data_IF_566384653144
#
_entry.id   IF_566384653144
#
_cell.length_a   1.000
_cell.length_b   1.000
_cell.length_c   1.000
_cell.angle_alpha   90.00
_cell.angle_beta   90.00
_cell.angle_gamma   90.00
#
_symmetry.space_group_name_H-M   'P 1'
#
loop_
_entity.id
_entity.type
_entity.pdbx_description
1 polymer ?
#
# COMPACT_ATOMS: atom_id res chain seq x y z
N UNK A 1 0.70 -17.17 -3.31
CA UNK A 1 1.06 -16.90 -2.61
C UNK A 1 -0.23 -16.47 -1.17
N UNK A 2 0.44 -16.17 0.05
CA UNK A 2 -1.23 -16.33 0.86
C UNK A 2 -1.01 -14.83 1.11
N UNK A 3 -2.71 -13.87 1.59
CA UNK A 3 -2.53 -12.35 2.09
C UNK A 3 -1.90 -12.54 3.14
N UNK A 4 -0.95 -11.09 3.24
CA UNK A 4 -0.76 -11.09 4.33
C UNK A 4 -1.20 -9.58 5.22
N UNK A 5 -1.11 -9.80 6.64
CA UNK A 5 -1.66 -8.85 7.32
C UNK A 5 -0.36 -7.95 7.64
N UNK A 6 -0.29 -6.46 7.07
CA UNK A 6 1.06 -5.31 7.34
C UNK A 6 0.43 -4.50 8.56
N UNK A 7 1.32 -3.80 8.80
CA UNK A 7 1.18 -2.90 9.70
C UNK A 7 1.42 -1.12 8.87
N UNK A 8 0.42 -0.17 9.05
CA UNK A 8 0.53 0.83 8.14
C UNK A 8 1.88 1.87 9.31
N UNK A 9 2.13 2.45 8.06
CA UNK A 9 4.06 3.24 9.00
C UNK A 9 3.22 4.62 9.37
N UNK A 10 2.13 4.95 8.96
CA UNK A 10 1.87 6.36 9.33
C UNK A 10 0.62 6.46 10.12
N UNK A 11 -0.37 5.06 10.31
CA UNK A 11 -1.75 4.99 10.98
C UNK A 11 -1.77 4.12 11.79
N UNK A 12 -0.57 3.21 11.72
CA UNK A 12 -0.54 2.33 12.75
C UNK A 12 -1.70 1.03 12.46
N UNK A 13 -2.55 1.28 11.59
CA UNK A 13 -3.13 0.36 11.46
C UNK A 13 -3.08 -0.81 10.65
N UNK A 14 -3.19 -1.85 10.86
CA UNK A 14 -3.52 -3.37 10.33
C UNK A 14 -4.15 -2.84 9.00
N UNK A 15 -3.33 -3.78 7.95
CA UNK A 15 -4.61 -3.76 6.36
C UNK A 15 -3.48 -5.14 5.63
N UNK A 16 -4.78 -5.70 4.94
CA UNK A 16 -4.43 -6.94 4.23
C UNK A 16 -3.22 -6.55 2.95
N UNK A 17 -2.49 -7.54 2.81
CA UNK A 17 -1.84 -7.02 1.10
C UNK A 17 -2.13 -8.34 0.79
N UNK A 18 -3.28 -8.57 -0.03
CA UNK A 18 -3.54 -9.68 -0.09
C UNK A 18 -2.68 -9.99 -1.89
N UNK A 19 -2.98 -11.53 -1.66
CA UNK A 19 -2.28 -12.59 -3.06
C UNK A 19 -2.53 -11.43 -4.10
N UNK A 20 -3.18 -11.05 -4.74
CA UNK A 20 -3.70 -10.20 -6.38
C UNK A 20 -2.85 -9.23 -5.58
N UNK A 21 -2.45 -8.33 -4.69
CA UNK A 21 -1.58 -7.24 -4.63
C UNK A 21 0.13 -7.42 -5.13
N UNK A 22 -0.02 -8.95 -4.15
CA UNK A 22 1.08 -9.29 -4.37
C UNK A 22 1.79 -9.41 -5.60
N UNK A 23 1.24 -9.98 -6.39
CA UNK A 23 1.47 -10.35 -7.96
C UNK A 23 0.96 -8.58 -8.41
N UNK A 24 0.70 -7.86 -8.53
CA UNK A 24 0.94 -6.99 -9.21
C UNK A 24 1.95 -6.03 -8.31
N UNK A 25 2.54 -6.21 -7.38
CA UNK A 25 3.96 -5.78 -7.19
C UNK A 25 4.70 -6.30 -7.84
N UNK A 26 5.02 -7.46 -8.25
CA UNK A 26 5.74 -8.31 -8.70
C UNK A 26 5.91 -8.10 -10.47
N UNK A 27 4.66 -7.92 -10.87
CA UNK A 27 4.65 -7.62 -12.46
C UNK A 27 5.40 -6.10 -12.86
N UNK A 28 4.60 -5.60 -11.74
CA UNK A 28 5.21 -4.07 -11.75
C UNK A 28 7.01 -4.24 -11.42
N UNK A 29 7.71 -5.05 -11.01
CA UNK A 29 9.04 -5.33 -10.60
C UNK A 29 9.42 -4.38 -9.25
N UNK A 30 8.38 -4.20 -8.47
CA UNK A 30 8.71 -3.70 -7.02
C UNK A 30 8.87 -4.88 -6.14
N UNK A 31 10.05 -4.99 -5.43
CA UNK A 31 10.71 -6.05 -4.55
C UNK A 31 10.56 -5.98 -3.14
N UNK A 32 9.89 -4.53 -2.73
CA UNK A 32 9.09 -4.21 -1.20
C UNK A 32 7.56 -3.95 -1.40
N UNK A 33 7.35 -4.87 -0.41
CA UNK A 33 6.30 -4.72 0.17
C UNK A 33 5.50 -3.19 0.69
N UNK A 34 4.25 -3.17 0.38
CA UNK A 34 3.58 -1.81 1.15
C UNK A 34 3.71 -1.43 2.29
N UNK A 35 4.60 -0.23 2.91
CA UNK A 35 4.28 0.22 3.80
C UNK A 35 3.12 1.18 4.48
N UNK A 36 2.72 1.19 4.12
CA UNK A 36 1.51 1.89 4.05
C UNK A 36 0.06 1.42 3.67
N UNK A 37 -1.21 1.45 4.50
CA UNK A 37 -2.12 1.45 4.11
C UNK A 37 -2.74 1.94 2.61
N UNK A 38 -3.86 1.61 2.10
CA UNK A 38 -4.24 1.49 0.85
C UNK A 38 -5.29 3.25 1.39
N UNK A 39 -5.47 3.47 2.36
CA UNK A 39 -6.28 4.97 2.99
C UNK A 39 -4.92 6.14 3.00
N UNK A 40 -4.26 5.54 3.65
CA UNK A 40 -3.51 6.62 3.88
C UNK A 40 -2.05 6.69 2.40
N UNK A 41 -1.94 5.75 1.46
CA UNK A 41 -1.35 6.18 -0.13
C UNK A 41 -2.59 7.05 -0.67
N UNK A 42 -3.62 6.73 -0.34
CA UNK A 42 -4.93 7.97 -1.45
C UNK A 42 -5.10 8.92 -0.45
N UNK A 43 -4.78 9.61 0.16
CA UNK A 43 -4.65 10.36 1.05
C UNK A 43 -3.93 11.54 0.48
N UNK A 44 -2.81 10.44 0.70
CA UNK A 44 -1.15 11.49 0.12
C UNK A 44 -1.25 11.77 -0.89
N UNK A 45 -1.94 10.84 -2.62
CA UNK A 45 -2.18 11.57 -3.66
C UNK A 45 -3.28 12.14 -3.78
N UNK A 46 -3.97 12.91 -2.85
CA UNK A 46 -4.98 13.81 -2.75
C UNK A 46 -4.41 15.31 -2.44
N UNK A 47 -3.65 14.99 -1.13
CA UNK A 47 -3.38 16.06 -1.07
C UNK A 47 -2.06 16.92 -1.98
N UNK A 48 -1.76 15.72 -3.08
CA UNK A 48 -0.70 16.38 -3.89
C UNK A 48 -1.41 16.82 -5.22
N UNK A 49 -2.31 16.25 -5.11
CA UNK A 49 -3.16 17.22 -6.08
C UNK A 49 -3.79 18.24 -5.84
N UNK A 50 -3.67 18.96 -4.99
CA UNK A 50 -4.31 20.67 -4.54
C UNK A 50 -2.83 21.65 -4.42
N UNK A 51 -2.17 21.49 -5.21
CA UNK A 51 -0.60 22.26 -5.23
C UNK A 51 -0.51 22.32 -6.38
N UNK A 52 -1.45 23.16 -7.43
CA UNK A 52 -1.55 23.56 -8.50
C UNK A 52 -1.80 24.91 -8.53
#
# INVERSE_FOLDING_TARGET
MADKTLVCKDCSKEFVFTEGEQEFYKEKGFENEPQRCPECRRARKQNRGFQR
#
